data_IF_321664330414
#
_entry.id   IF_321664330414
#
_cell.length_a   1.000
_cell.length_b   1.000
_cell.length_c   1.000
_cell.angle_alpha   90.00
_cell.angle_beta   90.00
_cell.angle_gamma   90.00
#
_symmetry.space_group_name_H-M   'P 1'
#
loop_
_entity.id
_entity.type
_entity.pdbx_description
1 polymer ?
#
# COMPACT_ATOMS: atom_id res chain seq x y z
N UNK A 1 -16.36 24.06 -4.67
CA UNK A 1 -17.93 23.61 -4.39
C UNK A 1 -17.80 22.82 -5.99
N UNK A 2 -17.26 22.92 -7.59
CA UNK A 2 -17.47 22.08 -8.24
C UNK A 2 -16.69 20.49 -8.06
N UNK A 3 -15.74 20.68 -7.03
CA UNK A 3 -14.87 19.50 -7.27
C UNK A 3 -15.63 18.42 -6.10
N UNK A 4 -16.06 19.14 -5.23
CA UNK A 4 -17.04 18.49 -4.22
C UNK A 4 -17.93 17.60 -4.59
N UNK A 5 -18.80 18.46 -5.66
CA UNK A 5 -19.46 17.42 -6.39
C UNK A 5 -19.74 16.74 -7.04
N UNK A 6 -18.13 16.93 -8.05
CA UNK A 6 -18.34 15.79 -8.70
C UNK A 6 -17.40 14.52 -7.95
N UNK A 7 -16.61 14.75 -6.60
CA UNK A 7 -16.39 13.29 -5.78
C UNK A 7 -18.15 13.18 -5.20
N UNK A 8 -19.03 13.85 -4.72
CA UNK A 8 -20.91 12.91 -4.24
C UNK A 8 -21.15 12.37 -5.61
N UNK A 9 -20.64 12.89 -6.69
CA UNK A 9 -21.05 12.31 -8.20
C UNK A 9 -20.35 10.53 -8.70
N UNK A 10 -19.15 10.68 -8.41
CA UNK A 10 -18.48 9.62 -8.92
C UNK A 10 -18.77 8.52 -7.46
N UNK A 11 -18.61 8.77 -6.38
CA UNK A 11 -19.29 8.18 -5.14
C UNK A 11 -20.44 7.40 -5.48
N UNK A 12 -21.20 8.43 -5.63
CA UNK A 12 -22.87 7.99 -6.05
C UNK A 12 -23.02 6.85 -7.45
N UNK A 13 -21.81 6.92 -8.52
CA UNK A 13 -21.45 6.24 -9.78
C UNK A 13 -21.00 4.92 -9.58
N UNK A 14 -19.51 5.24 -8.23
CA UNK A 14 -19.09 3.76 -8.18
C UNK A 14 -20.19 2.92 -7.69
N UNK A 15 -21.10 3.52 -6.59
CA UNK A 15 -21.86 2.59 -5.68
C UNK A 15 -23.09 1.93 -6.66
N UNK A 16 -23.13 2.72 -7.50
CA UNK A 16 -24.79 2.11 -8.28
C UNK A 16 -24.22 1.03 -9.14
N UNK A 17 -23.07 0.46 -9.61
CA UNK A 17 -22.21 -0.64 -10.63
C UNK A 17 -21.77 -1.81 -9.72
N UNK A 18 -22.55 -1.96 -8.34
CA UNK A 18 -22.08 -3.03 -7.47
C UNK A 18 -23.34 -3.93 -7.76
N UNK A 19 -24.60 -4.41 -7.90
CA UNK A 19 -25.33 -4.52 -8.24
C UNK A 19 -25.70 -5.51 -9.69
N UNK A 20 -24.60 -6.60 -9.28
CA UNK A 20 -24.88 -7.97 -10.11
C UNK A 20 -24.58 -8.77 -10.01
N UNK A 21 -25.87 -9.68 -9.93
CA UNK A 21 -25.69 -11.21 -9.43
C UNK A 21 -24.79 -12.57 -9.96
N UNK A 22 -23.92 -12.66 -9.75
CA UNK A 22 -22.86 -13.95 -10.62
C UNK A 22 -22.33 -14.50 -9.68
N UNK A 23 -22.11 -16.23 -9.50
CA UNK A 23 -21.66 -17.78 -9.05
C UNK A 23 -21.13 -17.55 -8.36
N UNK A 24 -19.75 -16.88 -8.45
CA UNK A 24 -18.52 -17.15 -7.85
C UNK A 24 -18.73 -16.41 -6.47
N UNK A 25 -18.92 -17.07 -5.03
CA UNK A 25 -18.37 -16.66 -4.04
C UNK A 25 -17.17 -16.43 -3.25
N UNK A 26 -16.67 -15.42 -2.83
CA UNK A 26 -15.23 -15.34 -2.21
C UNK A 26 -15.56 -16.29 -1.67
N UNK A 27 -13.69 -16.73 -0.40
CA UNK A 27 -13.41 -17.55 0.52
C UNK A 27 -13.36 -16.64 1.84
N UNK A 28 -15.28 -16.40 2.31
CA UNK A 28 -14.94 -16.09 3.96
C UNK A 28 -14.46 -16.77 4.58
N UNK A 29 -13.87 -16.41 5.45
CA UNK A 29 -12.91 -17.32 6.28
C UNK A 29 -13.59 -17.27 7.80
N UNK A 30 -13.58 -15.73 8.46
CA UNK A 30 -14.01 -15.68 9.62
C UNK A 30 -14.82 -16.85 10.02
N UNK A 31 -15.67 -16.80 9.63
CA UNK A 31 -17.53 -17.59 10.23
C UNK A 31 -16.43 -19.47 10.50
N UNK A 32 -15.40 -19.55 9.82
CA UNK A 32 -14.59 -20.65 10.22
C UNK A 32 -13.73 -20.49 11.51
N UNK A 33 -13.03 -19.32 11.37
CA UNK A 33 -12.37 -19.34 12.17
C UNK A 33 -12.69 -18.85 13.69
N UNK A 34 -13.82 -18.63 13.56
CA UNK A 34 -14.64 -18.45 14.96
C UNK A 34 -15.51 -20.02 15.69
N UNK A 35 -16.06 -20.44 14.71
CA UNK A 35 -15.93 -21.60 15.03
C UNK A 35 -14.93 -22.68 15.70
N UNK A 36 -13.92 -22.45 15.59
CA UNK A 36 -12.64 -23.00 15.62
C UNK A 36 -12.70 -24.00 14.34
N UNK A 37 -12.67 -24.09 13.36
CA UNK A 37 -12.74 -25.04 12.25
C UNK A 37 -11.96 -24.71 11.19
N UNK A 38 -10.45 -24.74 11.95
CA UNK A 38 -9.44 -24.32 11.33
C UNK A 38 -8.96 -25.21 9.76
N UNK A 39 -9.38 -26.01 9.97
CA UNK A 39 -8.83 -27.11 9.06
C UNK A 39 -9.83 -26.80 7.75
N UNK A 40 -11.15 -26.84 7.61
CA UNK A 40 -11.76 -26.31 6.83
C UNK A 40 -11.44 -25.21 6.35
N UNK A 41 -11.24 -24.33 7.46
CA UNK A 41 -11.35 -22.87 6.83
C UNK A 41 -9.21 -23.01 6.06
N UNK A 42 -8.58 -23.50 6.58
CA UNK A 42 -7.30 -23.93 5.43
C UNK A 42 -7.73 -24.48 4.08
N UNK A 43 -8.50 -25.25 4.17
CA UNK A 43 -8.55 -26.08 2.57
C UNK A 43 -9.25 -24.55 2.39
N UNK A 44 -10.39 -24.10 2.66
CA UNK A 44 -10.93 -23.08 1.80
C UNK A 44 -10.83 -22.27 1.08
N UNK A 45 -9.37 -21.87 1.73
CA UNK A 45 -8.16 -20.97 1.08
C UNK A 45 -7.23 -21.48 0.26
N UNK A 46 -7.21 -22.46 0.20
CA UNK A 46 -5.95 -23.07 -0.57
C UNK A 46 -6.33 -22.97 -2.29
N UNK A 47 -5.27 -22.18 -2.90
CA UNK A 47 -5.25 -22.06 -4.27
C UNK A 47 -3.85 -22.84 -5.17
N UNK A 48 -4.19 -23.17 -6.32
CA UNK A 48 -3.89 -24.53 -7.02
C UNK A 48 -3.19 -23.51 -8.18
N UNK A 49 -3.80 -22.10 -8.26
CA UNK A 49 -3.14 -21.40 -9.79
C UNK A 49 -1.65 -21.17 -9.22
N UNK A 50 -0.52 -20.75 -7.85
CA UNK A 50 0.49 -20.79 -7.94
C UNK A 50 1.20 -21.83 -7.46
N UNK A 51 0.94 -22.74 -7.18
CA UNK A 51 1.56 -24.44 -7.00
C UNK A 51 1.69 -24.36 -8.85
N UNK A 52 0.15 -24.58 -10.00
CA UNK A 52 0.80 -24.82 -11.37
C UNK A 52 1.92 -23.93 -11.99
N UNK A 53 1.96 -22.21 -11.44
CA UNK A 53 2.39 -21.65 -12.38
C UNK A 53 3.58 -21.64 -11.88
N UNK A 54 3.74 -21.41 -10.37
CA UNK A 54 5.32 -21.63 -9.81
C UNK A 54 6.12 -22.33 -8.87
N UNK A 55 5.36 -23.31 -8.74
CA UNK A 55 5.63 -24.11 -7.50
C UNK A 55 5.38 -23.99 -6.41
N UNK A 56 4.67 -22.74 -6.07
CA UNK A 56 4.25 -22.24 -4.64
C UNK A 56 2.58 -22.72 -3.92
N UNK A 57 2.78 -22.77 -2.76
CA UNK A 57 2.43 -23.35 -1.78
C UNK A 57 1.63 -22.03 -1.80
N UNK A 58 -0.03 -22.24 -2.07
CA UNK A 58 -0.35 -20.53 -1.74
C UNK A 58 -1.81 -20.65 -1.53
N UNK A 59 -2.14 -19.73 -0.13
CA UNK A 59 -3.55 -19.40 0.01
C UNK A 59 -4.10 -17.97 0.09
N UNK A 60 -5.26 -17.79 -0.15
CA UNK A 60 -6.23 -16.71 -0.17
C UNK A 60 -7.53 -16.70 0.47
N UNK A 61 -8.24 -15.76 0.49
CA UNK A 61 -9.17 -15.22 1.04
C UNK A 61 -9.91 -13.89 1.45
N UNK A 62 -10.44 -13.94 2.37
CA UNK A 62 -11.54 -12.95 3.00
C UNK A 62 -11.54 -13.23 4.31
N UNK A 63 -10.88 -12.12 5.35
CA UNK A 63 -10.94 -11.90 6.45
C UNK A 63 -11.86 -10.86 7.03
N UNK A 64 -13.48 -11.00 7.69
CA UNK A 64 -13.86 -9.71 8.19
C UNK A 64 -13.01 -9.04 9.29
N UNK A 65 -12.89 -7.84 9.45
CA UNK A 65 -12.09 -7.02 10.20
C UNK A 65 -12.92 -6.47 11.21
N UNK A 66 -14.51 -5.93 10.51
CA UNK A 66 -15.51 -5.07 11.57
C UNK A 66 -16.75 -5.82 10.48
N UNK A 67 -18.13 -5.23 11.11
CA UNK A 67 -19.23 -5.90 10.16
C UNK A 67 -19.14 -4.72 8.66
N UNK A 68 -19.35 -5.47 7.74
CA UNK A 68 -19.19 -5.44 6.55
C UNK A 68 -17.71 -4.49 6.02
N UNK A 69 -17.03 -5.05 6.53
CA UNK A 69 -15.28 -4.80 6.06
C UNK A 69 -14.33 -6.02 6.20
N UNK A 70 -13.82 -6.58 4.85
CA UNK A 70 -13.69 -7.66 4.74
C UNK A 70 -12.08 -7.44 3.66
N UNK A 71 -11.26 -7.70 4.53
CA UNK A 71 -9.71 -7.75 3.88
C UNK A 71 -9.40 -8.77 2.69
N UNK A 72 -8.64 -9.28 2.08
CA UNK A 72 -8.51 -9.75 0.97
C UNK A 72 -6.90 -10.04 1.26
N UNK A 73 -6.60 -11.15 1.37
CA UNK A 73 -5.42 -11.91 1.27
C UNK A 73 -4.45 -12.53 0.89
N UNK A 74 -3.65 -12.80 -0.13
CA UNK A 74 -2.60 -14.02 -0.73
C UNK A 74 -1.37 -13.73 0.44
N UNK A 75 -1.77 -15.39 1.45
CA UNK A 75 -0.06 -15.83 1.27
C UNK A 75 0.42 -16.73 0.53
N UNK A 76 1.87 -16.62 0.57
CA UNK A 76 2.41 -17.65 -0.61
C UNK A 76 3.65 -18.41 0.68
N UNK A 77 3.91 -19.29 0.76
CA UNK A 77 4.42 -20.06 1.98
C UNK A 77 6.16 -20.22 1.41
N UNK A 78 6.91 -20.04 1.76
CA UNK A 78 8.40 -20.59 1.51
C UNK A 78 8.24 -21.71 1.19
N UNK A 79 9.89 -22.14 0.27
CA UNK A 79 10.06 -23.52 -0.52
C UNK A 79 9.65 -24.18 0.85
N UNK A 80 9.33 -25.59 0.45
CA UNK A 80 9.66 -26.74 1.61
C UNK A 80 10.54 -26.86 2.38
N UNK A 81 11.34 -26.82 1.60
CA UNK A 81 13.24 -27.33 2.27
C UNK A 81 13.57 -26.23 3.50
N UNK A 82 12.60 -24.73 3.51
CA UNK A 82 13.51 -23.74 4.51
C UNK A 82 12.22 -23.38 5.60
N UNK A 83 10.82 -24.07 5.53
CA UNK A 83 9.82 -23.32 5.45
C UNK A 83 9.68 -22.87 6.86
N UNK A 84 10.17 -23.68 8.13
CA UNK A 84 10.75 -24.00 9.24
C UNK A 84 10.91 -22.92 9.57
N UNK A 85 11.96 -22.37 9.16
CA UNK A 85 12.71 -21.11 9.78
C UNK A 85 12.22 -19.96 8.45
N UNK A 86 11.82 -19.77 7.64
CA UNK A 86 11.84 -18.75 6.98
C UNK A 86 10.87 -17.49 7.43
N UNK A 87 11.60 -16.76 7.64
CA UNK A 87 10.66 -15.27 8.02
C UNK A 87 9.11 -15.36 7.49
N UNK A 88 8.04 -14.48 7.78
CA UNK A 88 7.08 -14.03 7.48
C UNK A 88 6.88 -12.73 7.30
N UNK A 89 6.85 -12.36 6.19
CA UNK A 89 6.84 -10.36 5.64
C UNK A 89 5.53 -10.48 4.86
N UNK A 90 4.76 -9.60 6.00
CA UNK A 90 3.61 -9.20 5.88
C UNK A 90 3.69 -7.57 4.62
N UNK A 91 3.42 -8.10 3.22
CA UNK A 91 3.54 -6.91 2.57
C UNK A 91 2.35 -5.99 2.49
N UNK A 92 2.44 -4.72 3.06
CA UNK A 92 1.80 -3.46 2.48
C UNK A 92 1.57 -2.55 1.40
N UNK A 93 1.25 -2.66 0.17
CA UNK A 93 1.12 -1.67 -0.83
C UNK A 93 0.75 -0.31 -0.02
N UNK A 94 1.30 0.61 -1.16
CA UNK A 94 0.67 2.18 -0.78
C UNK A 94 -0.56 2.39 -1.74
N UNK A 95 -0.46 3.67 -2.41
CA UNK A 95 -1.38 4.01 -3.01
C UNK A 95 -1.84 5.15 -1.88
N UNK A 96 -2.74 5.27 -0.89
CA UNK A 96 -3.14 4.28 -0.38
C UNK A 96 -4.16 3.10 -1.06
N UNK A 97 -5.11 1.90 -0.92
CA UNK A 97 -5.81 1.10 -1.32
C UNK A 97 -5.84 0.57 -2.82
N UNK A 98 -3.96 0.73 -2.60
CA UNK A 98 -3.75 -0.36 -4.24
C UNK A 98 -3.52 -1.61 -3.77
N UNK A 99 -3.61 -2.83 -4.57
CA UNK A 99 -3.54 -4.13 -3.91
C UNK A 99 -2.19 -4.46 -4.09
N UNK A 100 -1.49 -5.59 -3.14
CA UNK A 100 -1.00 -6.21 -3.50
C UNK A 100 -0.40 -7.00 -3.71
N UNK A 101 -1.38 -7.24 -5.33
CA UNK A 101 -0.81 -8.04 -6.41
C UNK A 101 -0.05 -7.07 -7.05
N UNK A 102 -0.34 -5.84 -7.09
CA UNK A 102 0.66 -5.24 -7.77
C UNK A 102 2.30 -5.77 -7.44
N UNK A 103 2.49 -5.82 -5.74
CA UNK A 103 4.19 -6.21 -5.25
C UNK A 103 3.87 -7.72 -5.94
N UNK A 104 2.99 -9.07 -5.87
CA UNK A 104 3.25 -9.86 -6.55
C UNK A 104 3.77 -9.81 -7.76
N UNK A 105 2.85 -9.37 -8.65
CA UNK A 105 2.85 -9.62 -9.96
C UNK A 105 4.34 -8.09 -10.55
N UNK A 106 4.62 -7.26 -9.82
CA UNK A 106 5.15 -6.14 -10.61
C UNK A 106 6.63 -5.55 -9.75
N UNK A 107 6.35 -6.42 -8.90
CA UNK A 107 7.30 -5.82 -7.96
C UNK A 107 8.40 -7.31 -7.17
N UNK A 108 7.95 -7.64 -6.27
CA UNK A 108 8.69 -9.05 -5.60
C UNK A 108 7.91 -10.03 -5.21
N UNK A 109 6.65 -10.51 -5.46
CA UNK A 109 6.87 -12.23 -5.65
C UNK A 109 6.64 -12.76 -7.00
N UNK A 110 6.64 -14.32 -6.71
CA UNK A 110 7.64 -15.27 -7.75
C UNK A 110 7.07 -14.90 -8.92
N UNK A 111 6.25 -14.85 -9.13
CA UNK A 111 4.92 -14.50 -10.80
C UNK A 111 5.43 -13.29 -10.99
N UNK A 112 5.89 -12.78 -12.59
CA UNK A 112 5.59 -11.41 -13.02
C UNK A 112 4.85 -11.59 -14.62
N UNK A 113 4.25 -10.29 -14.49
CA UNK A 113 3.64 -10.44 -15.72
C UNK A 113 4.57 -9.20 -16.52
N UNK A 114 4.18 -9.43 -18.13
CA UNK A 114 4.92 -8.77 -19.15
C UNK A 114 3.85 -7.74 -19.77
N UNK A 115 4.31 -6.84 -20.44
CA UNK A 115 3.57 -6.19 -21.38
C UNK A 115 2.87 -6.70 -22.31
N UNK A 116 2.81 -7.79 -22.73
CA UNK A 116 1.98 -8.63 -22.94
C UNK A 116 1.12 -9.48 -22.45
N UNK A 117 0.64 -9.58 -21.06
CA UNK A 117 -0.05 -9.56 -20.32
C UNK A 117 0.72 -11.52 -20.13
N UNK A 118 1.29 -11.61 -20.58
CA UNK A 118 2.13 -12.90 -20.60
C UNK A 118 2.93 -13.46 -18.55
N UNK A 119 2.59 -14.21 -17.68
CA UNK A 119 3.01 -14.99 -16.67
C UNK A 119 4.32 -15.27 -17.07
N UNK A 120 5.06 -15.05 -16.11
CA UNK A 120 6.68 -15.67 -16.29
C UNK A 120 7.38 -15.91 -14.78
N UNK A 121 8.04 -16.62 -14.31
CA UNK A 121 8.92 -16.73 -13.14
C UNK A 121 9.47 -15.80 -12.70
N UNK A 122 9.56 -15.01 -11.53
CA UNK A 122 10.76 -13.77 -11.30
C UNK A 122 12.12 -15.20 -10.82
N UNK A 123 12.77 -14.70 -11.05
CA UNK A 123 14.25 -15.36 -10.99
C UNK A 123 14.92 -14.27 -9.01
N UNK A 124 13.67 -13.49 -9.13
CA UNK A 124 14.84 -12.42 -7.74
C UNK A 124 13.07 -12.30 -7.29
N UNK A 125 12.89 -12.98 -6.23
CA UNK A 125 11.76 -12.82 -5.46
C UNK A 125 11.92 -12.72 -3.88
N UNK A 126 11.11 -12.50 -3.10
CA UNK A 126 11.34 -12.45 -1.40
C UNK A 126 11.12 -13.78 -1.22
N UNK A 127 9.86 -14.76 -1.99
CA UNK A 127 9.56 -15.74 -1.44
C UNK A 127 10.61 -17.10 -1.38
N UNK A 128 11.40 -16.76 -1.93
CA UNK A 128 12.91 -17.89 -2.45
C UNK A 128 13.26 -18.15 -0.54
N UNK A 129 13.14 -16.78 0.16
CA UNK A 129 13.94 -16.36 1.35
C UNK A 129 12.77 -16.93 2.43
N UNK A 130 11.60 -16.55 2.13
CA UNK A 130 10.30 -16.29 3.12
C UNK A 130 8.97 -16.78 2.64
N UNK A 131 8.04 -16.86 4.16
CA UNK A 131 6.29 -16.85 3.34
C UNK A 131 6.11 -15.25 3.10
N UNK A 132 5.20 -15.07 2.50
CA UNK A 132 4.64 -13.69 1.84
C UNK A 132 3.19 -13.20 2.14
N UNK A 133 3.14 -12.44 3.10
CA UNK A 133 1.02 -12.47 3.26
C UNK A 133 1.17 -11.16 2.43
N UNK A 134 0.42 -11.26 1.32
CA UNK A 134 -0.18 -9.99 1.06
C UNK A 134 -1.28 -9.62 1.62
N UNK A 135 -1.53 -7.96 2.10
CA UNK A 135 -2.85 -7.77 2.28
C UNK A 135 -3.43 -6.45 1.59
N UNK A 136 -4.30 -6.61 1.50
CA UNK A 136 -5.03 -5.49 0.77
C UNK A 136 -6.00 -4.79 1.50
N UNK A 137 -5.50 -3.52 1.63
CA UNK A 137 -5.90 -2.79 2.71
C UNK A 137 -6.04 -1.18 2.10
N UNK A 138 -6.70 0.23 2.87
CA UNK A 138 -7.72 -0.76 4.21
C UNK A 138 -8.95 -1.11 3.25
N UNK A 139 -10.11 -1.74 3.65
CA UNK A 139 -11.06 -2.17 3.25
C UNK A 139 -11.46 -1.45 2.37
N UNK A 140 -11.86 -2.08 1.42
CA UNK A 140 -12.56 -1.81 -0.16
C UNK A 140 -11.03 -1.17 -1.10
N UNK A 141 -10.02 -1.34 -0.40
CA UNK A 141 -8.54 -1.44 -1.55
C UNK A 141 -8.30 -2.53 -1.81
N UNK A 142 -7.71 -2.71 -3.27
CA UNK A 142 -7.53 -3.21 -3.52
C UNK A 142 -8.97 -4.42 -4.37
N UNK A 143 -8.78 -5.72 -3.84
CA UNK A 143 -9.76 -6.79 -3.91
C UNK A 143 -10.16 -6.86 -2.77
N UNK A 144 -10.07 -6.29 -1.23
CA UNK A 144 -11.22 -6.02 -0.11
C UNK A 144 -12.50 -5.58 -0.42
N UNK A 145 -13.42 -5.98 0.43
CA UNK A 145 -14.71 -5.48 0.08
C UNK A 145 -15.23 -4.91 1.39
N UNK A 146 -16.03 -3.71 1.06
CA UNK A 146 -16.84 -2.93 1.72
C UNK A 146 -18.00 -3.02 1.47
N UNK A 147 -19.16 -3.26 2.10
CA UNK A 147 -20.79 -3.74 2.30
C UNK A 147 -21.44 -1.95 2.34
N UNK A 148 -21.10 -1.29 3.03
CA UNK A 148 -21.33 0.09 2.97
C UNK A 148 -20.02 1.31 2.82
N UNK A 149 -20.74 2.17 2.63
CA UNK A 149 -19.70 3.35 2.51
C UNK A 149 -18.82 4.12 3.92
N UNK A 150 -19.71 3.98 5.00
CA UNK A 150 -19.76 4.22 6.33
C UNK A 150 -18.63 3.29 6.74
N UNK A 151 -18.09 2.13 6.66
CA UNK A 151 -17.17 1.55 7.16
C UNK A 151 -15.67 1.85 6.37
N UNK A 152 -15.52 2.59 5.21
CA UNK A 152 -14.47 3.40 4.95
C UNK A 152 -13.73 4.36 5.98
N UNK A 153 -12.27 3.41 6.35
CA UNK A 153 -11.25 4.06 6.89
C UNK A 153 -11.18 5.47 7.03
N UNK A 154 -10.97 6.59 8.00
CA UNK A 154 -10.97 7.89 7.96
C UNK A 154 -9.76 8.50 8.73
N UNK A 155 -8.81 7.38 9.30
CA UNK A 155 -7.20 7.87 9.92
C UNK A 155 -6.57 6.62 9.89
N UNK A 156 -5.16 6.83 9.73
CA UNK A 156 -4.31 5.95 10.24
C UNK A 156 -4.78 4.94 11.11
N UNK A 157 -4.96 5.27 12.24
CA UNK A 157 -6.05 4.56 13.52
C UNK A 157 -6.22 3.25 13.12
N UNK A 158 -7.83 3.66 12.44
CA UNK A 158 -8.85 2.94 11.94
C UNK A 158 -7.92 1.79 11.17
N UNK A 159 -7.38 2.33 10.27
CA UNK A 159 -6.56 1.35 9.33
C UNK A 159 -5.82 0.53 10.43
N UNK A 160 -4.84 0.62 11.27
CA UNK A 160 -4.02 0.17 12.03
C UNK A 160 -4.44 -0.67 12.82
N UNK A 161 -6.19 -0.76 13.24
CA UNK A 161 -7.14 -1.48 13.96
C UNK A 161 -7.41 -3.03 13.37
N UNK A 162 -7.99 -2.12 11.68
CA UNK A 162 -8.22 -3.02 10.71
C UNK A 162 -7.20 -4.10 10.67
N UNK A 163 -6.07 -3.60 10.64
CA UNK A 163 -5.00 -4.72 10.13
C UNK A 163 -4.80 -5.91 11.40
N UNK A 164 -4.72 -5.26 12.36
CA UNK A 164 -4.55 -5.68 13.96
C UNK A 164 -5.70 -7.45 14.25
N UNK A 165 -6.81 -6.74 13.77
CA UNK A 165 -7.93 -7.69 13.61
C UNK A 165 -7.36 -9.01 12.90
N UNK A 166 -7.16 -8.39 11.53
CA UNK A 166 -6.30 -9.56 10.47
C UNK A 166 -5.54 -10.40 11.15
N UNK A 167 -4.70 -9.51 11.50
CA UNK A 167 -3.50 -10.99 12.27
C UNK A 167 -3.60 -11.11 12.74
N UNK A 168 -4.53 -10.86 14.28
CA UNK A 168 -5.28 -11.67 14.87
C UNK A 168 -5.80 -12.93 14.20
N UNK A 169 -6.73 -13.07 13.35
CA UNK A 169 -7.30 -13.98 13.12
C UNK A 169 -6.58 -14.63 11.68
N UNK A 170 -5.97 -14.39 11.48
CA UNK A 170 -4.25 -14.97 10.58
C UNK A 170 -3.96 -15.97 11.25
N UNK A 171 -3.01 -15.78 12.50
CA UNK A 171 -2.52 -16.51 13.40
C UNK A 171 -3.54 -17.32 14.01
N UNK A 172 -4.53 -17.45 14.22
CA UNK A 172 -5.83 -18.37 14.56
C UNK A 172 -5.65 -19.41 13.45
N UNK A 173 -5.83 -18.96 12.15
CA UNK A 173 -5.79 -20.06 10.88
C UNK A 173 -4.55 -20.98 10.33
N UNK A 174 -3.13 -19.99 10.61
CA UNK A 174 -2.05 -20.56 10.18
C UNK A 174 -1.12 -20.18 11.30
N UNK A 175 -1.38 -21.35 12.37
CA UNK A 175 -0.91 -21.35 13.80
C UNK A 175 0.67 -21.52 13.73
N UNK A 176 1.28 -22.31 12.17
CA UNK A 176 2.49 -22.54 12.04
C UNK A 176 3.42 -21.33 12.33
N UNK A 177 2.38 -20.04 11.91
CA UNK A 177 3.55 -18.25 12.10
C UNK A 177 3.87 -17.63 13.15
N UNK A 178 3.16 -18.25 13.98
CA UNK A 178 3.25 -17.61 15.90
C UNK A 178 4.79 -17.86 16.42
N UNK A 179 5.50 -18.82 15.77
CA UNK A 179 7.10 -19.43 16.02
C UNK A 179 8.06 -18.19 14.95
N UNK A 180 7.07 -18.09 14.23
CA UNK A 180 7.50 -17.73 12.83
C UNK A 180 8.46 -16.13 13.39
N UNK A 181 9.44 -15.30 12.70
CA UNK A 181 9.97 -14.19 12.69
C UNK A 181 9.13 -13.44 11.75
N UNK A 182 7.97 -12.27 11.86
CA UNK A 182 7.45 -11.26 11.24
C UNK A 182 8.57 -10.23 11.14
N UNK A 183 8.45 -10.25 9.44
CA UNK A 183 8.61 -8.46 9.45
C UNK A 183 7.55 -7.96 8.58
N UNK A 184 7.51 -6.45 9.11
CA UNK A 184 6.50 -6.02 8.28
C UNK A 184 7.25 -4.96 7.25
N UNK A 185 6.79 -5.16 6.07
CA UNK A 185 7.17 -4.40 4.75
C UNK A 185 6.41 -3.94 4.27
N UNK A 186 6.60 -2.20 4.33
CA UNK A 186 4.99 -1.17 3.82
C UNK A 186 6.35 -0.29 2.30
N UNK A 187 5.40 -0.23 1.53
CA UNK A 187 5.63 0.58 0.10
C UNK A 187 4.72 1.91 0.48
N UNK A 188 4.93 3.52 -0.17
CA UNK A 188 4.96 4.82 0.11
C UNK A 188 4.10 5.12 1.12
N UNK A 189 2.01 4.62 0.94
CA UNK A 189 1.27 4.90 2.25
C UNK A 189 1.62 3.66 2.78
N UNK A 190 1.83 2.44 2.02
CA UNK A 190 2.65 1.15 2.81
C UNK A 190 3.32 1.38 4.11
N UNK A 191 4.15 2.36 4.26
CA UNK A 191 5.32 2.44 5.17
C UNK A 191 4.44 3.08 6.26
N UNK A 192 3.96 3.82 5.97
CA UNK A 192 2.98 4.58 6.69
C UNK A 192 2.22 3.76 8.07
N UNK A 193 1.34 2.71 7.29
CA UNK A 193 0.69 1.61 7.77
C UNK A 193 1.26 1.02 8.64
N UNK A 194 2.47 0.45 7.83
CA UNK A 194 3.11 -0.80 8.63
C UNK A 194 4.25 0.02 9.99
N UNK A 195 4.58 1.58 9.73
CA UNK A 195 5.21 1.86 11.29
C UNK A 195 4.50 2.11 11.80
N UNK A 196 2.96 2.27 11.99
CA UNK A 196 1.55 2.53 12.67
C UNK A 196 1.29 1.27 13.60
N UNK A 197 1.17 -0.02 12.88
CA UNK A 197 1.00 -1.36 13.12
C UNK A 197 2.08 -1.63 14.30
N UNK A 198 3.59 -1.59 13.52
CA UNK A 198 4.30 -2.46 14.39
C UNK A 198 4.64 -1.16 15.82
N UNK A 199 4.37 0.36 16.04
CA UNK A 199 3.61 0.54 17.32
C UNK A 199 2.81 -0.05 18.21
N UNK A 200 1.97 -0.06 17.64
CA UNK A 200 0.37 -0.38 17.96
C UNK A 200 0.73 -1.74 18.55
N UNK A 201 1.28 -3.02 17.62
CA UNK A 201 1.59 -4.24 18.02
C UNK A 201 3.21 -4.06 19.38
N UNK A 202 3.65 -2.95 19.37
CA UNK A 202 4.88 -3.07 20.41
C UNK A 202 3.82 -2.91 21.36
N UNK A 203 2.86 -2.23 21.86
CA UNK A 203 2.27 -1.52 22.88
C UNK A 203 1.26 -2.46 22.99
N UNK A 204 0.57 -3.19 22.69
CA UNK A 204 -0.24 -4.09 22.61
C UNK A 204 -0.31 -6.02 22.62
N UNK A 205 0.38 -6.14 21.96
CA UNK A 205 0.96 -7.59 21.71
C UNK A 205 2.03 -8.12 22.44
N UNK A 206 2.01 -9.56 22.42
CA UNK A 206 2.77 -10.23 22.98
C UNK A 206 3.88 -11.08 21.82
N UNK A 207 3.47 -10.91 20.99
CA UNK A 207 4.16 -10.87 19.77
C UNK A 207 4.72 -9.65 19.32
N UNK A 208 5.83 -8.99 19.22
CA UNK A 208 6.12 -7.91 18.49
C UNK A 208 7.03 -8.37 16.66
N UNK A 209 6.77 -7.66 15.72
CA UNK A 209 7.72 -8.05 14.90
C UNK A 209 9.49 -7.70 14.70
N UNK A 210 10.19 -8.64 13.91
CA UNK A 210 11.28 -8.70 14.70
C UNK A 210 12.17 -7.79 13.82
N UNK A 211 11.24 -6.74 12.67
CA UNK A 211 12.05 -5.52 11.73
C UNK A 211 11.04 -5.37 11.31
N UNK A 212 11.16 -4.38 10.28
CA UNK A 212 10.70 -3.64 9.35
C UNK A 212 11.56 -2.98 8.05
N UNK A 213 10.77 -3.25 6.55
CA UNK A 213 10.86 -2.91 5.58
C UNK A 213 10.46 -1.56 5.09
N UNK A 214 10.77 -1.13 5.03
CA UNK A 214 9.87 0.81 4.21
C UNK A 214 10.28 1.02 3.24
N UNK A 215 9.96 0.58 2.38
CA UNK A 215 10.39 1.61 0.85
C UNK A 215 9.55 2.69 0.43
N UNK A 216 10.32 3.28 -0.33
CA UNK A 216 9.69 5.00 -0.79
C UNK A 216 8.58 5.24 0.24
N UNK A 217 8.45 5.73 1.30
CA UNK A 217 7.73 5.84 2.19
C UNK A 217 7.00 6.72 2.29
N UNK A 218 5.66 7.47 2.78
CA UNK A 218 5.15 8.21 3.24
C UNK A 218 5.44 8.35 4.31
N UNK A 219 6.30 8.87 4.77
CA UNK A 219 6.44 9.11 6.24
C UNK A 219 6.89 10.11 7.18
N UNK A 220 7.58 11.07 6.13
CA UNK A 220 7.85 12.82 6.21
C UNK A 220 6.41 13.49 6.31
N UNK A 221 6.67 14.38 7.63
CA UNK A 221 5.51 15.77 7.61
C UNK A 221 5.32 15.91 6.03
N UNK A 222 4.23 16.31 5.24
CA UNK A 222 4.46 16.40 3.71
C UNK A 222 4.33 18.34 3.89
N UNK A 223 3.60 18.63 4.31
CA UNK A 223 3.41 20.38 4.29
C UNK A 223 5.11 20.93 4.13
N UNK A 224 5.97 20.30 5.01
CA UNK A 224 7.16 20.88 5.12
C UNK A 224 8.09 19.95 3.51
N UNK A 225 8.04 18.70 3.84
CA UNK A 225 8.95 17.91 2.93
C UNK A 225 8.29 18.56 0.88
N UNK A 226 7.32 18.74 0.58
CA UNK A 226 6.95 19.20 -0.27
C UNK A 226 7.42 20.51 -1.31
N UNK A 227 7.91 21.47 -0.11
CA UNK A 227 8.26 22.26 -0.25
C UNK A 227 9.81 22.15 -0.96
N UNK A 228 10.39 21.02 -0.92
CA UNK A 228 12.01 20.88 -1.43
C UNK A 228 11.52 20.37 -2.38
N UNK A 229 10.70 19.73 -2.89
CA UNK A 229 10.15 18.89 -4.34
C UNK A 229 10.44 19.72 -5.14
N UNK A 230 10.23 21.04 -5.57
CA UNK A 230 10.37 22.04 -6.87
C UNK A 230 12.27 22.05 -7.50
N UNK A 231 12.95 22.45 -6.09
CA UNK A 231 14.08 22.30 -6.80
C UNK A 231 14.93 20.70 -6.85
N UNK A 232 14.50 20.27 -6.44
CA UNK A 232 15.04 18.47 -7.38
C UNK A 232 14.57 18.51 -8.20
N UNK A 233 13.67 18.51 -8.64
CA UNK A 233 12.82 17.72 -9.28
C UNK A 233 13.62 18.75 -11.16
N UNK A 234 14.00 20.17 -10.59
CA UNK A 234 14.40 20.87 -11.31
C UNK A 234 15.74 21.04 -11.46
N UNK A 235 16.69 20.18 -10.44
CA UNK A 235 18.19 20.06 -10.49
C UNK A 235 18.67 18.54 -11.16
N UNK A 236 17.19 17.75 -11.32
CA UNK A 236 17.15 16.33 -12.49
C UNK A 236 16.56 17.05 -14.11
N UNK A 237 16.19 18.20 -13.99
CA UNK A 237 15.89 18.97 -15.88
C UNK A 237 14.66 18.55 -15.94
N UNK A 238 14.04 18.16 -14.65
CA UNK A 238 12.41 18.29 -15.20
C UNK A 238 11.50 19.43 -15.67
N UNK A 239 11.69 20.33 -15.01
CA UNK A 239 11.43 21.37 -14.76
C UNK A 239 12.41 23.12 -15.44
N UNK A 240 11.73 23.80 -16.26
CA UNK A 240 12.78 24.81 -16.18
C UNK A 240 12.80 25.56 -14.85
N UNK A 241 13.09 27.10 -15.07
CA UNK A 241 13.14 27.84 -14.04
C UNK A 241 11.45 28.56 -13.49
N UNK A 242 11.02 28.75 -14.83
CA UNK A 242 9.30 29.25 -14.81
C UNK A 242 9.02 28.20 -13.78
N UNK A 243 8.97 27.05 -14.04
CA UNK A 243 8.10 25.42 -13.77
C UNK A 243 8.38 25.23 -12.25
N UNK A 244 9.49 25.32 -12.53
CA UNK A 244 10.09 25.50 -10.37
C UNK A 244 9.07 26.78 -9.49
N UNK A 245 9.40 27.90 -10.18
CA UNK A 245 8.76 28.90 -9.54
C UNK A 245 7.29 28.46 -9.20
N UNK A 246 6.71 28.11 -10.57
CA UNK A 246 4.98 27.84 -10.58
C UNK A 246 4.68 27.01 -8.96
N UNK A 247 5.65 26.16 -9.41
CA UNK A 247 5.35 24.73 -8.48
C UNK A 247 5.57 25.11 -6.89
N UNK A 248 6.67 25.70 -6.65
CA UNK A 248 6.79 26.43 -5.70
C UNK A 248 6.17 26.73 -4.99
N UNK A 249 5.57 28.10 -5.55
CA UNK A 249 4.12 28.53 -5.36
C UNK A 249 2.80 27.60 -4.56
N UNK A 250 2.61 26.84 -5.59
CA UNK A 250 2.06 25.63 -5.49
C UNK A 250 2.02 24.76 -4.06
N UNK A 251 3.29 24.31 -4.00
CA UNK A 251 3.77 23.94 -2.93
C UNK A 251 3.42 24.78 -1.48
N UNK A 252 3.77 25.70 -1.50
CA UNK A 252 3.57 27.04 -0.07
C UNK A 252 2.02 26.86 0.13
N UNK A 253 1.33 27.19 -0.90
CA UNK A 253 -0.10 27.30 -0.71
C UNK A 253 -0.92 26.31 -0.09
N UNK A 254 -0.28 24.70 -0.44
CA UNK A 254 -0.99 23.38 0.24
C UNK A 254 -0.18 23.46 1.75
N UNK A 255 0.86 23.95 1.75
CA UNK A 255 1.69 24.19 3.47
C UNK A 255 0.90 25.00 4.35
N UNK A 256 0.60 25.90 3.57
CA UNK A 256 -0.04 26.81 4.19
C UNK A 256 -1.50 26.65 4.31
N UNK A 257 -2.35 26.03 3.29
CA UNK A 257 -3.84 25.39 3.73
C UNK A 257 -3.75 24.44 4.66
N UNK A 258 -2.46 23.58 4.91
CA UNK A 258 -2.57 21.86 5.47
C UNK A 258 -3.22 22.82 7.18
N UNK A 259 -2.34 23.88 7.42
CA UNK A 259 -2.83 24.11 8.83
C UNK A 259 -3.93 24.86 9.23
N UNK A 260 -4.57 25.09 8.54
CA UNK A 260 -6.42 25.74 8.37
C UNK A 260 -7.19 24.24 8.04
N UNK A 261 -6.86 23.65 6.90
CA UNK A 261 -8.20 22.85 6.06
C UNK A 261 -7.20 22.04 5.75
N UNK A 262 -7.17 20.82 6.46
CA UNK A 262 -6.18 19.58 5.71
C UNK A 262 -6.88 18.99 4.42
N UNK A 263 -8.39 18.88 4.41
CA UNK A 263 -9.40 18.32 3.26
C UNK A 263 -9.25 19.22 2.00
N UNK A 264 -8.92 20.63 2.25
CA UNK A 264 -9.00 21.21 0.64
C UNK A 264 -6.88 21.41 0.79
N UNK A 265 -6.14 21.37 1.90
CA UNK A 265 -4.75 20.83 1.39
C UNK A 265 -4.60 19.73 0.27
N UNK A 266 -5.38 18.66 0.91
CA UNK A 266 -5.23 17.20 0.25
C UNK A 266 -6.07 16.77 -1.36
N UNK A 267 -6.95 17.89 -1.02
CA UNK A 267 -7.37 18.02 -2.95
C UNK A 267 -6.12 18.34 -3.99
N UNK A 268 -5.53 19.37 -3.12
CA UNK A 268 -4.72 20.82 -3.71
C UNK A 268 -3.21 19.95 -4.01
N UNK A 269 -2.85 18.64 -2.93
CA UNK A 269 -2.11 18.00 -3.60
C UNK A 269 -1.97 16.85 -4.18
N UNK A 270 -3.47 16.25 -4.34
CA UNK A 270 -3.73 15.60 -5.34
C UNK A 270 -3.44 15.88 -7.07
N UNK A 271 -4.20 17.05 -6.86
CA UNK A 271 -4.42 17.54 -8.08
C UNK A 271 -3.15 18.21 -8.48
N UNK A 272 -2.02 18.32 -7.74
CA UNK A 272 -0.67 19.05 -7.93
C UNK A 272 0.11 17.65 -8.41
N UNK A 273 0.39 16.39 -7.50
CA UNK A 273 1.72 15.19 -7.78
C UNK A 273 0.83 14.28 -8.46
N UNK A 274 -0.57 14.38 -8.07
CA UNK A 274 -1.12 12.74 -8.63
C UNK A 274 -1.44 12.94 -9.60
N UNK A 275 -1.40 12.12 -10.76
CA UNK A 275 -2.72 12.13 -11.95
C UNK A 275 -3.97 11.18 -12.18
N UNK A 276 -4.65 11.94 -10.74
CA UNK A 276 -6.36 11.30 -10.55
C UNK A 276 -6.84 11.21 -11.65
N UNK A 277 -6.38 12.19 -12.64
CA UNK A 277 -7.32 12.63 -14.00
C UNK A 277 -8.84 13.30 -13.51
N UNK A 278 -8.92 14.29 -12.03
CA UNK A 278 -10.15 14.44 -12.02
C UNK A 278 -10.93 15.38 -12.85
N UNK A 279 -11.76 14.70 -13.44
CA UNK A 279 -12.46 15.97 -13.93
C UNK A 279 -11.56 16.37 -16.13
N UNK A 280 -10.99 14.50 -16.21
CA UNK A 280 -9.85 14.62 -17.57
C UNK A 280 -8.85 15.88 -17.34
N UNK A 281 -8.86 16.40 -16.26
CA UNK A 281 -7.67 17.60 -16.49
C UNK A 281 -6.15 16.70 -15.57
N UNK A 282 -5.15 17.10 -16.42
CA UNK A 282 -3.57 16.66 -15.87
C UNK A 282 -3.30 17.78 -14.85
N UNK A 283 -2.56 16.94 -14.07
CA UNK A 283 -1.84 17.42 -12.51
C UNK A 283 -1.00 18.76 -12.85
N UNK A 284 -0.86 19.48 -11.84
CA UNK A 284 0.12 20.50 -12.06
C UNK A 284 1.37 19.83 -12.46
N UNK A 285 1.91 19.02 -11.79
CA UNK A 285 3.09 17.70 -12.42
C UNK A 285 3.53 17.67 -13.63
N UNK A 286 2.23 16.87 -14.01
CA UNK A 286 1.69 16.37 -15.56
C UNK A 286 1.82 18.07 -16.53
N UNK A 287 1.72 18.68 -16.20
CA UNK A 287 1.42 19.56 -17.06
C UNK A 287 2.73 20.61 -16.90
N UNK A 288 3.54 20.52 -16.16
CA UNK A 288 5.25 21.42 -16.04
C UNK A 288 6.11 20.58 -16.75
N UNK A 289 5.78 19.06 -16.44
CA UNK A 289 7.30 18.35 -16.82
C UNK A 289 6.79 17.49 -17.87
N UNK A 290 5.31 17.26 -18.78
CA UNK A 290 4.92 16.46 -19.29
C UNK A 290 5.08 14.57 -19.14
N UNK A 291 5.04 14.77 -18.01
CA UNK A 291 5.57 13.17 -17.73
C UNK A 291 3.45 12.72 -16.76
N UNK A 292 3.15 11.59 -17.44
CA UNK A 292 1.93 11.53 -17.19
C UNK A 292 1.81 10.29 -15.92
N UNK A 293 3.03 9.56 -15.37
CA UNK A 293 3.67 8.86 -14.39
C UNK A 293 4.50 9.78 -13.52
N UNK A 294 4.13 9.38 -12.07
CA UNK A 294 4.73 9.93 -11.14
C UNK A 294 5.55 8.99 -10.44
N UNK A 295 5.63 8.03 -10.56
CA UNK A 295 6.50 6.96 -10.00
C UNK A 295 7.83 6.37 -9.83
N UNK A 296 8.64 7.28 -11.15
CA UNK A 296 9.72 6.97 -11.71
C UNK A 296 10.23 8.60 -12.63
N UNK A 297 11.16 8.99 -12.56
CA UNK A 297 11.65 10.08 -14.08
C UNK A 297 12.61 9.43 -14.92
N UNK A 298 12.25 7.89 -14.82
CA UNK A 298 13.09 6.79 -15.95
C UNK A 298 11.11 6.67 -17.17
N UNK A 299 10.26 7.24 -16.52
CA UNK A 299 9.07 6.61 -16.89
C UNK A 299 8.48 8.00 -17.28
N UNK A 300 7.61 8.62 -18.61
CA UNK A 300 7.03 9.55 -19.00
C UNK A 300 5.43 9.33 -19.02
N UNK A 301 5.50 7.65 -18.98
CA UNK A 301 4.04 7.61 -18.61
C UNK A 301 4.04 5.57 -18.04
N UNK A 302 2.51 5.75 -17.37
CA UNK A 302 2.59 4.69 -16.53
C UNK A 302 3.02 3.25 -17.43
N UNK A 303 3.75 1.85 -17.25
CA UNK A 303 4.37 1.14 -18.19
C UNK A 303 3.05 -0.11 -18.17
N UNK A 304 3.59 -0.85 -19.61
CA UNK A 304 2.18 -0.96 -20.09
C UNK A 304 1.70 -2.10 -19.26
N UNK A 305 3.10 -3.08 -18.58
CA UNK A 305 2.78 -4.27 -18.04
C UNK A 305 1.71 -3.95 -16.34
N UNK A 306 1.25 -2.56 -16.36
CA UNK A 306 0.65 -2.08 -15.39
C UNK A 306 -0.71 -2.15 -15.49
N UNK A 307 -0.80 -1.97 -17.06
CA UNK A 307 -2.32 -2.04 -17.60
C UNK A 307 -2.93 -3.60 -17.81
N UNK A 308 -1.77 -4.39 -18.44
CA UNK A 308 -2.20 -5.71 -18.51
C UNK A 308 -2.58 -6.23 -17.22
N UNK A 309 -1.69 -6.17 -15.85
CA UNK A 309 -1.64 -6.73 -14.76
C UNK A 309 -3.55 -5.88 -14.28
N UNK A 310 -3.66 -4.68 -14.86
CA UNK A 310 -4.74 -4.27 -14.04
C UNK A 310 -6.22 -5.07 -14.65
N UNK A 311 -6.06 -5.30 -16.09
CA UNK A 311 -6.70 -6.14 -17.07
C UNK A 311 -6.60 -8.15 -16.52
N UNK A 312 -5.28 -8.23 -16.25
CA UNK A 312 -5.48 -9.25 -16.17
C UNK A 312 -6.43 -9.86 -14.30
N UNK A 313 -5.95 -8.70 -13.50
CA UNK A 313 -6.46 -8.95 -12.08
C UNK A 313 -7.93 -8.68 -12.31
N UNK A 314 -8.37 -8.17 -13.00
CA UNK A 314 -10.02 -7.90 -13.31
C UNK A 314 -10.95 -9.05 -14.21
N UNK A 315 -9.82 -10.20 -14.58
CA UNK A 315 -10.40 -11.60 -15.25
C UNK A 315 -11.82 -12.62 -14.57
N UNK A 316 -12.66 -12.88 -14.96
CA UNK A 316 -13.01 -13.80 -14.14
C UNK A 316 -12.40 -14.73 -13.60
N UNK A 317 -11.60 -15.47 -14.62
CA UNK A 317 -10.88 -16.64 -14.45
C UNK A 317 -10.05 -16.47 -13.07
N UNK A 318 -9.18 -15.11 -13.29
CA UNK A 318 -8.01 -15.15 -11.78
C UNK A 318 -8.87 -14.81 -10.78
N UNK A 319 -9.84 -13.86 -10.97
CA UNK A 319 -10.83 -13.73 -9.72
C UNK A 319 -11.22 -15.43 -9.15
N UNK A 320 -11.80 -15.98 -10.22
CA UNK A 320 -12.25 -17.81 -9.52
C UNK A 320 -11.27 -18.51 -8.88
N UNK A 321 -9.95 -18.20 -9.85
CA UNK A 321 -8.97 -19.26 -8.86
C UNK A 321 -7.88 -18.59 -8.23
N UNK A 322 -8.22 -17.30 -7.33
CA UNK A 322 -7.91 -16.98 -6.11
C UNK A 322 -8.65 -16.81 -5.20
N UNK A 323 -10.50 -17.11 -5.23
CA UNK A 323 -11.42 -16.48 -4.26
C UNK A 323 -11.87 -15.38 -4.06
N UNK A 324 -11.54 -14.47 -4.91
CA UNK A 324 -12.01 -13.45 -5.04
C UNK A 324 -13.35 -13.29 -5.49
N UNK A 325 -14.35 -12.89 -4.57
CA UNK A 325 -15.83 -12.44 -5.12
C UNK A 325 -16.21 -11.67 -6.20
N UNK A 326 -16.57 -12.53 -6.72
CA UNK A 326 -16.59 -12.01 -8.34
C UNK A 326 -17.45 -10.56 -9.20
N UNK A 327 -18.22 -9.62 -7.60
CA UNK A 327 -18.58 -8.57 -7.99
C UNK A 327 -17.27 -7.07 -7.78
N UNK A 328 -16.15 -7.85 -7.22
CA UNK A 328 -15.02 -6.47 -6.96
C UNK A 328 -14.59 -6.43 -8.10
N UNK A 329 -14.00 -5.16 -8.24
CA UNK A 329 -13.73 -4.76 -9.41
C UNK A 329 -12.20 -3.77 -8.91
N UNK A 330 -10.83 -4.77 -8.76
CA UNK A 330 -9.78 -3.69 -8.84
C UNK A 330 -9.65 -2.40 -8.65
N UNK A 331 -9.25 -2.17 -7.38
CA UNK A 331 -9.03 -0.61 -7.22
C UNK A 331 -10.14 0.33 -6.89
N UNK A 332 -11.90 -0.41 -7.75
CA UNK A 332 -12.74 0.62 -7.57
C UNK A 332 -13.12 1.40 -6.67
N UNK A 333 -13.03 1.50 -5.04
CA UNK A 333 -13.26 2.53 -3.65
C UNK A 333 -11.69 3.01 -4.11
N UNK A 334 -10.67 2.98 -5.00
CA UNK A 334 -8.99 3.51 -4.21
C UNK A 334 -9.13 5.11 -4.33
N UNK A 335 -10.27 5.72 -4.94
CA UNK A 335 -10.13 6.89 -4.67
C UNK A 335 -10.97 7.34 -3.93
N UNK A 336 -12.26 7.25 -3.42
CA UNK A 336 -13.09 7.11 -2.18
C UNK A 336 -12.16 7.06 -1.15
N UNK A 337 -11.37 5.62 -0.60
CA UNK A 337 -9.91 5.57 0.51
C UNK A 337 -9.29 6.64 0.61
N UNK A 338 -8.57 7.41 -0.21
CA UNK A 338 -7.60 8.56 -0.46
C UNK A 338 -8.48 10.00 0.07
N UNK A 339 -9.71 10.00 -0.42
CA UNK A 339 -10.37 10.87 0.36
C UNK A 339 -11.43 10.99 1.33
N UNK A 340 -11.12 9.29 1.94
CA UNK A 340 -12.22 9.23 3.23
C UNK A 340 -10.59 9.23 4.09
N UNK A 341 -9.28 8.94 3.77
CA UNK A 341 -8.00 8.76 4.59
C UNK A 341 -7.53 10.51 4.38
N UNK A 342 -7.11 10.99 3.56
CA UNK A 342 -6.37 12.55 3.06
C UNK A 342 -6.64 13.24 4.56
N UNK A 343 -7.81 13.71 4.79
CA UNK A 343 -8.15 15.04 5.95
C UNK A 343 -7.52 14.88 7.29
N UNK A 344 -7.48 13.42 7.74
CA UNK A 344 -7.31 13.20 9.14
C UNK A 344 -5.90 12.47 8.60
N UNK A 345 -5.16 12.32 8.13
CA UNK A 345 -4.03 11.45 7.99
C UNK A 345 -2.94 12.04 7.36
N UNK A 346 -2.70 12.46 5.60
CA UNK A 346 -1.76 12.69 5.25
C UNK A 346 -1.31 14.10 5.93
N UNK A 347 -1.46 14.77 6.13
CA UNK A 347 -0.52 16.10 7.30
C UNK A 347 -0.39 15.72 8.70
N UNK A 348 -1.01 14.60 9.32
CA UNK A 348 -0.39 14.34 10.56
C UNK A 348 0.99 13.84 10.15
N UNK A 349 1.65 14.55 11.28
CA UNK A 349 3.11 14.29 11.46
C UNK A 349 2.99 13.02 12.46
N UNK A 350 3.80 11.93 11.68
CA UNK A 350 4.23 10.47 12.69
C UNK A 350 5.36 10.77 12.90
N UNK A 351 6.23 11.63 13.68
CA UNK A 351 7.34 11.59 13.55
C UNK A 351 7.70 10.62 14.92
N UNK A 352 6.69 10.91 15.86
CA UNK A 352 6.86 10.45 17.63
C UNK A 352 6.94 8.50 17.37
N UNK A 353 6.07 8.78 16.06
CA UNK A 353 5.67 7.11 16.02
C UNK A 353 7.06 6.48 15.37
N UNK A 354 7.38 6.82 14.12
CA UNK A 354 9.08 6.46 13.59
C UNK A 354 9.61 6.41 14.64
N UNK A 355 10.15 7.61 14.96
CA UNK A 355 10.81 7.53 16.47
C UNK A 355 10.89 6.32 17.14
N UNK A 356 9.82 6.07 17.69
CA UNK A 356 9.53 5.09 18.48
C UNK A 356 9.57 3.74 17.82
N UNK A 357 9.40 3.29 16.71
CA UNK A 357 9.85 2.25 15.96
C UNK A 357 11.27 2.12 15.72
N UNK A 358 11.94 2.82 14.90
CA UNK A 358 13.35 3.17 15.44
C UNK A 358 14.19 2.55 16.73
N UNK A 359 13.60 3.41 17.35
CA UNK A 359 14.14 2.89 19.11
C UNK A 359 14.09 1.58 19.23
N UNK A 360 13.11 0.66 18.84
CA UNK A 360 12.57 -0.36 19.32
C UNK A 360 12.58 -1.74 18.45
N UNK A 361 13.11 -1.39 16.89
CA UNK A 361 13.06 -2.63 15.71
C UNK A 361 14.17 -2.07 15.09
N UNK A 362 14.49 -3.05 14.64
CA UNK A 362 15.37 -3.35 13.49
C UNK A 362 14.67 -2.70 11.82
N UNK A 363 15.36 -1.70 11.10
CA UNK A 363 14.76 -0.97 9.85
C UNK A 363 15.24 -0.66 9.17
N UNK A 364 15.03 -1.34 8.01
CA UNK A 364 15.48 -1.06 6.40
C UNK A 364 14.95 -0.19 5.83
N UNK A 365 14.93 1.06 5.34
CA UNK A 365 14.81 2.20 4.82
C UNK A 365 14.95 2.12 3.14
N UNK A 366 14.27 1.99 2.25
CA UNK A 366 14.24 1.68 1.00
C UNK A 366 14.18 3.01 0.05
N UNK A 367 14.86 3.41 -0.51
CA UNK A 367 14.33 4.72 -1.52
C UNK A 367 14.82 4.13 -3.00
N UNK A 368 13.95 4.28 -3.57
CA UNK A 368 14.31 4.86 -5.50
C UNK A 368 15.58 5.89 -5.86
N UNK A 369 16.28 5.94 -6.04
CA UNK A 369 16.94 7.49 -6.32
C UNK A 369 16.31 7.97 -7.85
N UNK A 370 15.42 7.54 -8.41
CA UNK A 370 14.86 8.12 -9.36
C UNK A 370 13.44 8.09 -8.58
N UNK A 371 12.91 8.12 -7.45
CA UNK A 371 11.21 8.77 -7.55
C UNK A 371 11.08 10.07 -7.15
N UNK A 372 10.72 11.18 -7.87
CA UNK A 372 10.18 11.97 -8.34
C UNK A 372 9.03 12.71 -7.02
N UNK A 373 8.62 11.54 -6.48
CA UNK A 373 7.69 12.37 -4.82
C UNK A 373 8.03 12.02 -3.35
N UNK A 374 8.55 11.21 -3.42
CA UNK A 374 9.43 10.97 -2.24
C UNK A 374 10.90 10.72 -2.38
N UNK A 375 11.81 11.76 -2.63
CA UNK A 375 12.80 11.19 -3.35
C UNK A 375 13.85 10.97 -2.39
N UNK A 376 15.19 10.03 -2.23
CA UNK A 376 15.80 9.89 -1.06
C UNK A 376 16.62 11.10 -0.24
N UNK A 377 16.72 11.57 -0.79
CA UNK A 377 17.62 12.88 -0.30
C UNK A 377 16.60 13.61 0.93
N UNK A 378 15.21 13.59 0.71
CA UNK A 378 14.81 14.68 1.69
C UNK A 378 14.43 13.39 2.97
N UNK A 379 14.09 11.77 2.53
CA UNK A 379 14.29 11.10 3.58
C UNK A 379 15.54 10.79 4.29
N UNK A 380 16.78 11.38 3.96
CA UNK A 380 17.66 11.22 4.41
C UNK A 380 18.35 12.69 5.11
N UNK A 381 17.60 13.64 4.83
CA UNK A 381 17.87 14.98 5.85
C UNK A 381 16.57 14.83 6.97
N UNK A 382 15.69 14.17 6.75
CA UNK A 382 14.19 13.89 7.54
C UNK A 382 15.22 13.13 8.83
N UNK A 383 15.71 11.97 8.49
CA UNK A 383 16.32 10.88 9.65
C UNK A 383 17.60 11.94 10.48
N UNK A 384 18.23 12.68 9.41
CA UNK A 384 18.97 13.27 10.00
C UNK A 384 19.09 14.30 11.01
N UNK A 385 17.78 14.96 10.89
CA UNK A 385 17.15 16.14 11.50
C UNK A 385 16.54 15.19 13.11
N UNK A 386 15.77 14.24 12.72
CA UNK A 386 15.50 13.54 13.70
C UNK A 386 16.25 12.94 15.16
N UNK A 387 15.87 13.42 16.08
CA UNK A 387 16.33 12.63 17.89
C UNK A 387 16.11 11.66 17.62
N UNK A 388 17.09 10.58 17.73
CA UNK A 388 16.38 9.17 18.46
C UNK A 388 17.86 8.53 19.00
N UNK A 389 17.93 7.27 19.83
CA UNK A 389 18.81 6.51 19.74
C UNK A 389 20.22 6.22 19.10
N UNK A 390 19.96 6.12 17.87
CA UNK A 390 20.63 5.72 16.44
C UNK A 390 21.31 6.85 15.54
N UNK A 391 20.78 8.30 15.96
CA UNK A 391 20.72 9.88 15.52
C UNK A 391 22.24 9.63 14.77
N UNK A 392 23.44 9.51 15.93
CA UNK A 392 24.50 9.63 15.80
C UNK A 392 25.02 8.96 15.15
N UNK A 393 25.10 7.56 15.25
CA UNK A 393 25.69 6.48 14.54
C UNK A 393 25.18 6.67 12.93
N UNK A 394 24.09 7.12 12.68
CA UNK A 394 23.50 7.42 11.40
C UNK A 394 24.34 8.43 10.87
N UNK A 395 24.23 9.29 11.57
CA UNK A 395 24.81 10.86 11.00
C UNK A 395 26.36 10.26 10.32
N UNK A 396 27.25 9.90 11.65
CA UNK A 396 28.59 9.54 11.57
C UNK A 396 28.98 8.18 10.18
N UNK A 397 27.88 7.45 9.96
CA UNK A 397 28.08 6.64 8.76
C UNK A 397 28.50 6.50 7.75
N UNK A 398 29.21 5.90 7.34
CA UNK A 398 30.24 6.12 6.06
C UNK A 398 29.18 5.79 4.96
N UNK A 399 29.30 6.46 3.88
CA UNK A 399 28.41 6.25 2.52
C UNK A 399 29.15 4.81 1.78
N UNK A 400 28.28 3.79 1.87
CA UNK A 400 28.79 2.79 1.06
C UNK A 400 28.81 2.77 -0.28
#
# INVERSE_FOLDING_TARGET
MKLLLWLSHYLAVVWASSNSKSRSHGAFLTPLIQSENFTEARNASSVDFFMEHAGVEAHSGYITVQNGSHLYFLLLKAPEGIRDKAPLILWLQGGPGKSGFFGQFLENGPLGLDANGTLYNRSCTFQKNASILYVDYPAGGGLSIIERRSVLSRSLANVTDDLLRFLQQFYKLFQEFKSIDLYIAGESYGARAAVSLAKRMLDECKTIPAGLILSAGFLTPVEESILKVPEFIYQLGLLDAKGRHILAQVCRNISRVAKTNTTEAALLLGGTFFNFKIGGRPSVFAKLTGYSDQGSILHTRKPDQVAQYEKYANSTDFKSALHVHSSVSLEQYRLAIQFALAPNDYFNNITDILQSVLENFRVLIISGQMDDIFPAVLFQEYLQNMAWNGSTEFAEAPRL
#
